data_IF_863903481850
#
_entry.id   IF_863903481850
#
_cell.length_a   1.000
_cell.length_b   1.000
_cell.length_c   1.000
_cell.angle_alpha   90.00
_cell.angle_beta   90.00
_cell.angle_gamma   90.00
#
_symmetry.space_group_name_H-M   'P 1'
#
loop_
_entity.id
_entity.type
_entity.pdbx_description
1 polymer ?
#
# COMPACT_ATOMS: atom_id res chain seq x y z
N UNK A 1 -12.37 16.69 -35.98
CA UNK A 1 -12.94 16.53 -34.54
C UNK A 1 -11.56 16.55 -33.18
N UNK A 2 -10.43 16.80 -34.22
CA UNK A 2 -9.02 16.77 -33.26
C UNK A 2 -9.14 17.87 -32.49
N UNK A 3 -9.65 18.82 -32.80
CA UNK A 3 -9.26 20.26 -32.10
C UNK A 3 -9.39 20.68 -30.46
N UNK A 4 -10.35 19.72 -30.18
CA UNK A 4 -11.19 19.94 -28.83
C UNK A 4 -10.11 18.85 -27.57
N UNK A 5 -9.58 17.99 -28.29
CA UNK A 5 -9.12 17.01 -27.35
C UNK A 5 -7.38 18.28 -26.73
N UNK A 6 -7.02 18.54 -27.84
CA UNK A 6 -5.94 18.97 -27.01
C UNK A 6 -5.73 20.61 -26.88
N UNK A 7 -6.77 20.79 -26.24
CA UNK A 7 -7.16 22.28 -25.63
C UNK A 7 -7.51 21.80 -24.20
N UNK A 8 -8.24 20.81 -23.91
CA UNK A 8 -7.76 20.30 -22.13
C UNK A 8 -6.47 20.19 -21.61
N UNK A 9 -5.88 18.83 -22.51
CA UNK A 9 -4.62 18.90 -21.95
C UNK A 9 -3.47 20.46 -22.04
N UNK A 10 -4.04 21.35 -22.70
CA UNK A 10 -3.30 22.64 -22.29
C UNK A 10 -3.88 23.23 -21.21
N UNK A 11 -5.39 23.08 -20.97
CA UNK A 11 -5.69 23.61 -19.75
C UNK A 11 -5.35 23.25 -18.43
N UNK A 12 -5.16 22.29 -18.57
CA UNK A 12 -4.52 21.18 -17.13
C UNK A 12 -3.27 21.92 -16.94
N UNK A 13 -2.47 22.80 -17.99
CA UNK A 13 -1.14 22.91 -17.60
C UNK A 13 -0.97 24.71 -17.18
N UNK A 14 -2.19 25.40 -16.94
CA UNK A 14 -2.37 26.85 -16.89
C UNK A 14 -2.95 27.06 -15.52
N UNK A 15 -3.21 25.96 -14.49
CA UNK A 15 -4.01 26.13 -13.32
C UNK A 15 -2.81 25.55 -12.23
N UNK A 16 -1.71 25.98 -12.65
CA UNK A 16 -0.75 25.36 -11.65
C UNK A 16 -0.95 26.82 -10.47
N UNK A 17 -0.87 26.99 -9.35
CA UNK A 17 -0.69 27.89 -8.68
C UNK A 17 0.50 28.66 -8.79
N UNK A 18 0.37 29.29 -8.95
CA UNK A 18 1.91 30.61 -8.84
C UNK A 18 2.41 30.20 -7.80
N UNK A 19 2.77 29.38 -6.92
CA UNK A 19 3.13 29.38 -5.43
C UNK A 19 4.25 28.71 -5.23
N UNK A 20 5.31 28.81 -4.35
CA UNK A 20 6.36 28.42 -4.54
C UNK A 20 7.32 27.82 -5.20
N UNK A 21 8.46 28.54 -6.22
CA UNK A 21 9.58 27.72 -6.56
C UNK A 21 10.49 26.71 -5.87
N UNK A 22 10.50 26.95 -4.52
CA UNK A 22 11.52 26.48 -3.94
C UNK A 22 10.87 24.91 -2.73
N UNK A 23 9.68 24.63 -3.56
CA UNK A 23 8.58 23.55 -2.54
C UNK A 23 9.25 22.01 -3.32
N UNK A 24 10.79 21.41 -3.12
CA UNK A 24 10.50 19.97 -3.72
C UNK A 24 9.74 19.10 -3.99
N UNK A 25 9.65 18.94 -5.44
CA UNK A 25 9.05 18.14 -5.83
C UNK A 25 9.13 16.58 -5.31
N UNK A 26 7.70 15.65 -5.35
CA UNK A 26 8.16 14.27 -5.38
C UNK A 26 8.74 14.08 -6.11
N UNK A 27 10.27 13.32 -6.29
CA UNK A 27 11.18 12.36 -7.13
C UNK A 27 10.01 11.06 -7.27
N UNK A 28 8.94 11.13 -8.57
CA UNK A 28 8.69 10.19 -8.57
C UNK A 28 9.19 8.69 -8.97
N UNK A 29 10.08 8.86 -9.28
CA UNK A 29 11.03 7.26 -10.06
C UNK A 29 11.56 7.12 -8.49
N UNK A 30 12.15 7.62 -7.69
CA UNK A 30 12.60 7.00 -6.31
C UNK A 30 11.17 6.63 -5.31
N UNK A 31 10.08 7.07 -5.50
CA UNK A 31 8.83 6.79 -5.27
C UNK A 31 8.47 5.36 -5.38
N UNK A 32 8.10 5.36 -6.65
CA UNK A 32 7.84 4.05 -7.44
C UNK A 32 8.37 2.90 -7.21
N UNK A 33 9.89 3.30 -6.85
CA UNK A 33 11.03 2.06 -6.45
C UNK A 33 10.67 1.96 -5.32
N UNK A 34 10.42 2.95 -3.81
CA UNK A 34 9.90 2.13 -3.15
C UNK A 34 8.65 1.66 -2.20
N UNK A 35 7.83 2.18 -3.95
CA UNK A 35 6.17 1.68 -3.67
C UNK A 35 6.81 0.40 -4.16
N UNK A 36 7.29 -0.28 -5.06
CA UNK A 36 7.54 -1.41 -5.99
C UNK A 36 8.23 -2.31 -4.62
N UNK A 37 9.15 -2.07 -3.90
CA UNK A 37 9.66 -2.54 -2.65
C UNK A 37 8.64 -3.34 -1.76
N UNK A 38 8.25 -1.86 -1.11
CA UNK A 38 6.62 -1.75 -0.29
C UNK A 38 5.73 -2.94 -1.02
N UNK A 39 5.37 -2.91 -1.99
CA UNK A 39 4.53 -3.73 -2.54
C UNK A 39 4.63 -5.54 -2.40
N UNK A 40 5.97 -5.67 -2.80
CA UNK A 40 7.19 -6.62 -3.01
C UNK A 40 7.05 -7.13 -1.37
N UNK A 41 6.94 -6.43 -0.47
CA UNK A 41 7.24 -6.94 1.05
C UNK A 41 6.22 -7.63 1.03
N UNK A 42 5.12 -6.77 1.42
CA UNK A 42 3.71 -7.29 1.84
C UNK A 42 3.30 -8.78 0.97
N UNK A 43 3.54 -8.65 -0.20
CA UNK A 43 3.00 -9.72 -0.84
C UNK A 43 3.67 -10.99 -0.43
N UNK A 44 5.18 -10.88 -0.61
CA UNK A 44 5.95 -11.93 0.36
C UNK A 44 5.47 -12.28 1.80
N UNK A 45 5.33 -11.51 2.09
CA UNK A 45 5.17 -11.62 4.29
C UNK A 45 3.40 -12.49 4.07
N UNK A 46 2.50 -11.95 3.04
CA UNK A 46 1.31 -12.62 3.01
C UNK A 46 1.35 -13.82 2.52
N UNK A 47 2.09 -14.19 1.67
CA UNK A 47 2.11 -15.79 0.99
C UNK A 47 2.96 -16.26 1.80
N UNK A 48 4.11 -15.92 2.98
CA UNK A 48 4.99 -16.75 3.93
C UNK A 48 3.84 -17.16 5.26
N UNK A 49 2.90 -16.39 5.44
CA UNK A 49 2.26 -16.53 6.96
C UNK A 49 1.43 -17.62 6.19
N UNK A 50 0.73 -17.59 5.47
CA UNK A 50 -0.49 -18.62 4.73
C UNK A 50 0.20 -20.27 4.67
N UNK A 51 1.64 -19.93 3.99
CA UNK A 51 2.19 -21.23 3.93
C UNK A 51 2.80 -21.93 5.56
N UNK A 52 3.63 -20.66 6.19
CA UNK A 52 3.85 -21.33 7.78
C UNK A 52 2.92 -21.71 8.55
N UNK A 53 1.01 -20.84 8.33
CA UNK A 53 0.03 -21.24 8.87
C UNK A 53 -0.21 -22.27 8.91
N UNK A 54 0.05 -23.39 6.99
CA UNK A 54 -0.51 -24.48 6.88
C UNK A 54 0.13 -25.70 7.61
N UNK A 55 1.93 -25.38 7.31
CA UNK A 55 2.61 -26.43 7.76
C UNK A 55 2.37 -26.69 9.29
N UNK A 56 2.70 -25.15 10.16
CA UNK A 56 2.66 -25.57 11.50
C UNK A 56 1.36 -26.80 11.74
N UNK A 57 0.07 -26.79 11.25
CA UNK A 57 -0.72 -28.04 11.59
C UNK A 57 -0.94 -29.03 11.77
N UNK A 58 -1.40 -29.68 12.35
CA UNK A 58 -1.45 -31.41 12.63
C UNK A 58 -2.35 -31.69 11.03
N UNK A 59 -2.24 -32.87 10.46
CA UNK A 59 -2.70 -33.39 9.43
C UNK A 59 -4.74 -33.95 9.86
N UNK A 60 -5.02 -33.60 11.05
CA UNK A 60 -6.39 -33.11 11.80
C UNK A 60 -6.94 -31.72 11.46
N UNK A 61 -5.96 -31.06 11.93
CA UNK A 61 -5.95 -29.27 11.66
C UNK A 61 -5.87 -29.34 10.46
N UNK A 62 -5.37 -29.45 9.81
CA UNK A 62 -5.60 -29.18 8.08
C UNK A 62 -7.09 -29.60 7.42
N UNK A 63 -7.21 -30.76 7.63
CA UNK A 63 -8.59 -31.11 7.49
C UNK A 63 -9.89 -30.53 7.98
N UNK A 64 -9.51 -30.26 9.04
CA UNK A 64 -10.66 -29.00 9.96
C UNK A 64 -10.45 -27.62 8.86
N UNK A 65 -9.51 -27.17 8.28
CA UNK A 65 -9.17 -26.25 8.28
C UNK A 65 -9.59 -26.47 6.77
N UNK A 66 -9.54 -26.74 5.98
CA UNK A 66 -10.22 -27.05 4.69
C UNK A 66 -12.03 -27.04 5.10
N UNK A 67 -12.25 -28.16 5.59
CA UNK A 67 -13.72 -27.54 6.06
C UNK A 67 -14.61 -26.38 6.67
N UNK A 68 -13.36 -25.35 7.28
CA UNK A 68 -13.51 -24.21 7.80
C UNK A 68 -13.38 -23.49 6.48
N UNK A 69 -12.96 -23.63 5.69
CA UNK A 69 -12.66 -22.73 3.99
C UNK A 69 -13.95 -22.82 3.25
N UNK A 70 -14.25 -24.32 3.13
CA UNK A 70 -16.21 -24.00 2.64
C UNK A 70 -16.92 -22.94 3.75
N UNK A 71 -16.79 -23.08 4.77
CA UNK A 71 -17.74 -21.11 5.14
C UNK A 71 -17.18 -19.87 5.07
N UNK A 72 -17.95 -19.05 4.24
CA UNK A 72 -17.18 -17.37 4.16
C UNK A 72 -17.13 -17.37 4.91
N UNK A 73 -17.95 -17.13 6.16
CA UNK A 73 -17.43 -16.09 7.50
C UNK A 73 -16.18 -16.64 8.07
N UNK A 74 -15.93 -17.79 7.63
CA UNK A 74 -14.80 -18.01 8.95
C UNK A 74 -13.63 -17.54 7.78
N UNK A 75 -13.75 -18.26 6.59
CA UNK A 75 -12.47 -17.87 5.32
C UNK A 75 -12.64 -16.29 5.91
N UNK A 76 -13.22 -15.15 5.65
CA UNK A 76 -13.47 -13.80 6.01
C UNK A 76 -12.43 -13.78 7.49
N UNK A 77 -12.99 -14.25 8.28
CA UNK A 77 -12.37 -13.87 9.65
C UNK A 77 -10.87 -14.47 10.00
N UNK A 78 -10.25 -15.89 9.35
CA UNK A 78 -9.15 -15.85 8.73
C UNK A 78 -8.32 -14.90 8.19
N UNK A 79 -8.71 -14.85 6.82
CA UNK A 79 -8.21 -13.78 5.74
C UNK A 79 -7.89 -12.47 6.67
N UNK A 80 -9.17 -11.64 7.85
CA UNK A 80 -8.54 -10.23 8.10
C UNK A 80 -7.22 -10.71 9.18
N UNK A 81 -7.38 -11.63 9.98
CA UNK A 81 -6.27 -12.23 10.88
C UNK A 81 -4.66 -11.89 10.44
N UNK A 82 -4.90 -12.50 9.10
CA UNK A 82 -3.72 -12.79 8.42
C UNK A 82 -3.09 -11.04 8.00
N UNK A 83 -4.32 -10.07 7.08
CA UNK A 83 -3.97 -8.92 6.89
C UNK A 83 -3.54 -8.09 8.38
N UNK A 84 -3.99 -8.51 9.26
CA UNK A 84 -3.82 -7.89 10.26
C UNK A 84 -1.83 -8.04 11.08
N UNK A 85 -2.00 -9.59 11.31
CA UNK A 85 -0.50 -10.12 11.16
C UNK A 85 0.51 -9.21 10.25
N UNK A 86 0.29 -9.19 8.46
CA UNK A 86 1.01 -8.71 7.76
C UNK A 86 0.84 -7.23 7.93
N UNK A 87 0.45 -6.27 8.77
CA UNK A 87 0.26 -4.93 9.03
C UNK A 87 1.26 -4.69 9.65
N UNK A 88 1.01 -5.49 11.22
CA UNK A 88 2.18 -5.66 12.16
C UNK A 88 3.40 -5.73 11.54
N UNK A 89 3.97 -6.90 10.54
CA UNK A 89 5.17 -7.19 10.33
C UNK A 89 5.86 -6.13 9.38
N UNK A 90 4.90 -5.23 8.54
CA UNK A 90 5.73 -4.13 7.72
C UNK A 90 5.87 -2.79 8.62
N UNK A 91 5.00 -2.80 9.84
CA UNK A 91 5.56 -2.00 10.53
C UNK A 91 6.76 -1.99 11.43
N UNK A 92 6.94 -3.67 11.72
CA UNK A 92 8.37 -3.48 12.12
C UNK A 92 9.54 -3.51 11.29
N UNK A 93 9.37 -4.02 10.15
CA UNK A 93 10.17 -3.87 8.44
C UNK A 93 10.41 -2.19 8.26
N UNK A 94 9.35 -1.38 8.29
CA UNK A 94 9.61 -0.12 8.04
C UNK A 94 10.45 0.49 9.47
N UNK A 95 10.47 0.37 10.70
CA UNK A 95 11.40 0.55 11.77
C UNK A 95 12.61 0.01 11.32
N UNK A 96 12.62 -1.01 10.90
CA UNK A 96 14.11 -1.84 10.24
C UNK A 96 14.96 -0.49 9.22
N UNK A 97 13.83 -0.39 8.41
CA UNK A 97 14.72 0.98 7.41
C UNK A 97 14.82 2.17 7.65
N UNK A 98 13.88 2.56 9.06
CA UNK A 98 14.83 4.01 9.45
C UNK A 98 15.91 3.41 10.11
N UNK A 99 16.29 2.34 10.65
CA UNK A 99 17.50 1.93 11.82
C UNK A 99 18.87 2.10 10.42
N UNK A 100 18.24 1.63 9.32
CA UNK A 100 19.68 1.51 8.56
C UNK A 100 19.88 2.93 7.13
N UNK A 101 18.51 3.41 6.85
CA UNK A 101 18.73 4.16 5.62
C UNK A 101 18.71 5.52 6.03
N UNK A 102 18.39 6.39 4.73
CA UNK A 102 17.73 7.78 4.04
C UNK A 102 16.29 7.48 4.78
N UNK A 103 15.81 8.58 5.45
CA UNK A 103 14.42 8.68 6.16
C UNK A 103 13.65 9.17 4.97
N UNK A 104 14.37 9.73 3.57
CA UNK A 104 13.42 10.08 2.70
C UNK A 104 12.47 8.80 2.04
N UNK A 105 13.43 7.77 1.50
CA UNK A 105 13.09 6.93 1.05
C UNK A 105 12.05 5.91 1.72
N UNK A 106 12.55 6.00 3.40
CA UNK A 106 12.08 5.18 4.11
C UNK A 106 10.22 5.56 4.17
N UNK A 107 10.14 7.13 4.17
CA UNK A 107 8.89 7.45 4.20
C UNK A 107 8.03 7.47 3.00
N UNK A 108 8.82 6.87 1.45
CA UNK A 108 7.98 6.55 0.84
C UNK A 108 7.52 5.54 0.57
N UNK A 109 8.62 4.48 1.43
CA UNK A 109 7.65 3.06 1.48
C UNK A 109 6.97 3.16 2.60
N UNK A 110 6.58 3.83 3.54
CA UNK A 110 5.94 3.53 4.57
C UNK A 110 4.39 4.04 4.04
N UNK A 111 4.59 5.65 3.34
CA UNK A 111 3.06 6.05 2.75
C UNK A 111 2.91 5.16 1.68
N UNK A 112 3.45 4.38 0.32
CA UNK A 112 3.06 3.43 0.03
C UNK A 112 2.45 2.06 0.38
N UNK A 113 3.25 1.01 1.32
CA UNK A 113 2.69 0.60 2.30
C UNK A 113 1.23 0.63 2.62
N UNK A 114 1.56 1.41 3.65
CA UNK A 114 -0.09 2.22 4.19
C UNK A 114 -1.17 2.26 2.94
N UNK A 115 -1.13 3.05 2.47
CA UNK A 115 -1.66 3.20 0.59
C UNK A 115 -2.59 1.47 0.53
N UNK A 116 -1.19 1.04 0.08
CA UNK A 116 -2.00 -0.47 -0.32
C UNK A 116 -2.70 -1.57 0.22
N UNK A 117 -2.20 -1.56 1.95
CA UNK A 117 -2.67 -2.20 3.26
C UNK A 117 -4.34 -1.44 3.17
N UNK A 118 -3.88 -0.03 3.38
CA UNK A 118 -5.64 0.53 3.31
C UNK A 118 -6.55 0.00 1.94
N UNK A 119 -6.09 -0.09 0.90
CA UNK A 119 -6.91 -0.11 -0.53
C UNK A 119 -7.23 -1.45 -0.28
N UNK A 120 -6.33 -2.77 0.50
CA UNK A 120 -6.71 -4.16 0.59
C UNK A 120 -7.90 -4.24 1.58
N UNK A 121 -8.06 -3.91 2.63
CA UNK A 121 -8.58 -3.67 4.13
C UNK A 121 -10.18 -3.04 3.20
N UNK A 122 -10.25 -1.64 2.61
CA UNK A 122 -11.57 -1.33 1.82
C UNK A 122 -12.22 -2.60 0.43
N UNK A 123 -11.07 -2.83 0.00
CA UNK A 123 -12.00 -3.93 -1.00
C UNK A 123 -12.20 -5.62 -0.35
N UNK A 124 -11.61 -5.64 0.72
CA UNK A 124 -12.37 -6.70 1.38
C UNK A 124 -13.23 -6.25 2.40
N UNK A 125 -13.73 -5.33 2.43
CA UNK A 125 -14.79 -4.79 3.53
C UNK A 125 -14.42 -5.27 5.29
N UNK A 126 -13.09 -5.38 4.71
CA UNK A 126 -12.24 -5.52 6.75
C UNK A 126 -12.45 -3.99 7.61
N UNK A 127 -12.71 -4.01 8.76
CA UNK A 127 -13.25 -3.06 9.39
C UNK A 127 -11.83 -3.47 10.42
N UNK A 128 -10.83 -4.02 9.87
CA UNK A 128 -9.57 -3.63 10.86
C UNK A 128 -9.25 -2.40 10.49
N UNK A 129 -8.55 -1.79 11.82
CA UNK A 129 -7.58 -0.47 11.64
C UNK A 129 -6.16 -0.42 10.73
N UNK A 130 -6.06 0.02 10.07
CA UNK A 130 -5.05 0.76 9.31
C UNK A 130 -3.95 0.80 9.83
N UNK A 131 -2.73 0.40 9.72
CA UNK A 131 -1.55 0.59 10.17
C UNK A 131 -1.04 1.75 10.50
N UNK A 132 -0.53 2.85 11.52
CA UNK A 132 -0.14 4.08 12.07
C UNK A 132 1.16 4.24 10.83
N UNK A 133 1.18 5.34 9.93
CA UNK A 133 2.66 5.27 9.40
C UNK A 133 3.75 5.72 10.64
N UNK A 134 4.84 5.42 10.60
CA UNK A 134 5.81 5.51 11.42
C UNK A 134 6.03 6.65 12.00
N UNK A 135 6.86 7.32 13.07
CA UNK A 135 6.73 8.69 14.00
C UNK A 135 8.27 9.41 13.03
N UNK A 136 8.96 8.98 12.54
CA UNK A 136 10.01 9.83 11.47
C UNK A 136 8.87 9.65 10.24
N UNK A 137 8.66 9.10 9.95
CA UNK A 137 7.28 9.54 8.44
C UNK A 137 6.39 10.86 8.82
N UNK A 138 5.97 10.62 10.24
CA UNK A 138 5.43 11.23 10.41
C UNK A 138 5.75 12.50 10.72
N UNK A 139 7.02 12.89 11.21
CA UNK A 139 7.65 14.02 11.79
C UNK A 139 8.14 14.22 9.68
N UNK A 140 8.47 13.61 9.20
CA UNK A 140 8.96 13.96 7.59
C UNK A 140 7.91 14.76 6.90
N UNK A 141 6.81 14.20 6.79
CA UNK A 141 5.55 14.72 6.53
C UNK A 141 5.33 16.20 7.07
N UNK A 142 5.92 16.68 7.95
CA UNK A 142 5.71 17.80 9.14
C UNK A 142 6.82 18.82 7.71
N UNK A 143 7.93 18.60 7.41
CA UNK A 143 8.77 18.89 6.48
C UNK A 143 8.80 19.04 5.44
N UNK A 144 8.12 17.95 4.59
CA UNK A 144 7.27 17.83 3.59
C UNK A 144 6.03 17.60 2.82
N UNK A 145 5.21 18.87 3.36
CA UNK A 145 3.96 18.44 3.09
C UNK A 145 3.56 18.39 1.76
N UNK A 146 4.32 18.88 0.87
CA UNK A 146 3.50 19.01 -0.65
C UNK A 146 3.65 17.83 -1.10
N UNK A 147 5.76 16.97 -0.55
CA UNK A 147 5.85 15.78 -1.60
C UNK A 147 5.16 14.44 -0.50
N UNK A 148 4.69 14.97 0.20
CA UNK A 148 3.79 13.30 1.05
C UNK A 148 2.77 13.82 0.46
N UNK A 149 1.80 15.03 0.06
CA UNK A 149 0.30 14.84 -0.70
C UNK A 149 0.84 14.06 -1.61
N UNK A 150 1.63 14.82 -2.94
CA UNK A 150 1.95 14.31 -3.82
C UNK A 150 2.04 12.91 -4.04
N UNK A 151 3.06 12.03 -3.15
CA UNK A 151 3.07 10.44 -2.78
C UNK A 151 1.69 10.05 -1.93
N UNK A 152 1.19 10.28 -1.32
CA UNK A 152 -0.05 9.65 -1.05
C UNK A 152 -1.41 9.64 -2.37
N UNK A 153 -1.12 11.04 -2.91
CA UNK A 153 -2.13 10.37 -4.02
C UNK A 153 -1.07 9.64 -5.15
N UNK A 154 0.14 9.20 -5.32
CA UNK A 154 0.77 8.53 -6.56
C UNK A 154 0.41 7.11 -6.08
N UNK A 155 0.51 7.07 -4.56
CA UNK A 155 0.61 5.53 -3.73
C UNK A 155 -0.99 4.99 -4.27
N UNK A 156 -2.69 5.90 -4.05
CA UNK A 156 -3.60 5.03 -3.96
C UNK A 156 -4.08 4.99 -5.63
N UNK A 157 -3.51 5.60 -6.17
CA UNK A 157 -3.24 5.51 -8.25
C UNK A 157 -2.88 4.11 -8.32
N UNK A 158 -1.28 3.98 -8.00
CA UNK A 158 -0.81 2.62 -7.87
C UNK A 158 -1.98 1.55 -7.30
N UNK A 159 -2.08 1.32 -5.75
CA UNK A 159 -2.86 0.30 -4.89
C UNK A 159 -4.16 0.28 -5.69
N UNK A 160 -4.75 1.07 -5.79
CA UNK A 160 -6.23 1.26 -7.35
C UNK A 160 -5.67 -0.08 -8.19
N UNK A 161 -4.40 0.40 -8.90
CA UNK A 161 -4.20 -0.36 -10.57
C UNK A 161 -3.64 -2.04 -10.02
N UNK A 162 -3.32 -1.90 -8.94
CA UNK A 162 -2.44 -3.18 -8.64
C UNK A 162 -4.15 -3.98 -8.08
N UNK A 163 -4.49 -3.39 -7.55
CA UNK A 163 -6.08 -4.03 -6.72
C UNK A 163 -7.22 -4.10 -8.17
N UNK A 164 -6.94 -3.87 -9.07
CA UNK A 164 -8.17 -4.30 -9.83
C UNK A 164 -8.19 -5.55 -10.70
N UNK A 165 -9.39 -5.97 -10.40
CA UNK A 165 -9.64 -7.56 -10.83
C UNK A 165 -9.29 -7.19 -12.39
N UNK A 166 -8.46 -8.03 -13.14
CA UNK A 166 -8.11 -7.62 -14.67
C UNK A 166 -9.48 -8.01 -15.09
N UNK A 167 -10.24 -6.89 -15.97
CA UNK A 167 -11.16 -6.99 -16.68
C UNK A 167 -11.16 -7.73 -17.27
N UNK A 168 -11.95 -9.17 -17.11
CA UNK A 168 -12.78 -10.39 -18.36
C UNK A 168 -12.62 -9.77 -19.08
N UNK A 169 -12.15 -9.87 -20.46
CA UNK A 169 -12.73 -8.86 -21.51
C UNK A 169 -13.77 -10.10 -21.62
N UNK A 170 -14.95 -9.73 -21.91
CA UNK A 170 -15.89 -10.61 -22.96
C UNK A 170 -15.77 -11.43 -23.52
#
# INVERSE_FOLDING_TARGET
MTKRMMVAALSLCLLAPAYAKDAERLDQLAFSQQARIAAQYLGEQASSLVVDHFLAMTPEQQSEFDRLLADKQQVALWESEMRGKVMQQFVGYIAQCYAENKADLCAYRDIAGRSIMRKTLEQSNDKQQIMPLHEQTQSWITGHTRQAAEAEQVAEWMARLALHPGRKDR
#
